data_IF_256310160933
#
_entry.id   IF_256310160933
#
_cell.length_a   1.000
_cell.length_b   1.000
_cell.length_c   1.000
_cell.angle_alpha   90.00
_cell.angle_beta   90.00
_cell.angle_gamma   90.00
#
_symmetry.space_group_name_H-M   'P 1'
#
loop_
_entity.id
_entity.type
_entity.pdbx_description
1 polymer ?
#
# COMPACT_ATOMS: atom_id res chain seq x y z
N UNK A 1 -17.42 3.58 -35.01
CA UNK A 1 -16.53 4.00 -33.76
C UNK A 1 -15.35 2.92 -33.56
N UNK A 2 -14.07 3.13 -34.17
CA UNK A 2 -13.13 2.45 -34.00
C UNK A 2 -12.68 2.10 -32.54
N UNK A 3 -12.94 0.86 -31.77
CA UNK A 3 -12.55 0.59 -30.62
C UNK A 3 -11.03 0.73 -31.26
N UNK A 4 -10.12 1.70 -30.27
CA UNK A 4 -8.26 1.75 -30.53
C UNK A 4 -7.74 0.54 -29.26
N UNK A 5 -8.01 -0.57 -29.80
CA UNK A 5 -7.24 -1.62 -28.84
C UNK A 5 -6.20 -2.50 -29.91
N UNK A 6 -5.73 -3.31 -29.60
CA UNK A 6 -4.24 -4.17 -30.41
C UNK A 6 -5.20 -5.82 -29.31
N UNK A 7 -5.64 -6.54 -30.04
CA UNK A 7 -6.00 -8.10 -29.45
C UNK A 7 -4.21 -8.75 -30.00
N UNK A 8 -3.66 -9.72 -29.19
CA UNK A 8 -2.55 -10.13 -29.34
C UNK A 8 -3.47 -11.86 -29.88
N UNK A 9 -2.67 -12.43 -30.44
CA UNK A 9 -2.71 -13.92 -30.76
C UNK A 9 -3.39 -14.26 -29.18
N UNK A 10 -3.90 -15.29 -28.91
CA UNK A 10 -4.04 -15.83 -27.40
C UNK A 10 -4.45 -17.39 -28.13
N UNK A 11 -4.57 -17.50 -26.71
CA UNK A 11 -4.55 -19.23 -26.44
C UNK A 11 -4.10 -19.73 -24.61
N UNK A 12 -4.30 -20.89 -24.64
CA UNK A 12 -4.17 -21.56 -23.52
C UNK A 12 -2.25 -21.46 -23.37
N UNK A 13 -2.20 -22.54 -21.77
CA UNK A 13 -0.43 -22.92 -21.72
C UNK A 13 -0.15 -24.11 -22.86
N UNK A 14 -1.10 -24.82 -23.14
CA UNK A 14 -0.55 -26.34 -23.95
C UNK A 14 -0.31 -26.08 -25.39
N UNK A 15 -1.76 -24.78 -25.71
CA UNK A 15 -0.99 -24.25 -27.40
C UNK A 15 -0.32 -23.28 -27.70
N UNK A 16 1.27 -23.27 -26.70
CA UNK A 16 2.32 -22.21 -26.79
C UNK A 16 2.98 -22.52 -27.93
N UNK A 17 2.79 -21.86 -29.16
CA UNK A 17 3.41 -22.33 -30.20
C UNK A 17 5.21 -22.25 -30.39
N UNK A 18 5.24 -23.66 -30.62
CA UNK A 18 7.24 -24.00 -31.37
C UNK A 18 7.35 -22.75 -31.97
N UNK A 19 9.21 -22.79 -32.38
CA UNK A 19 9.16 -21.93 -33.36
C UNK A 19 8.92 -20.82 -33.90
N UNK A 20 8.11 -20.20 -32.80
CA UNK A 20 8.48 -19.01 -33.13
C UNK A 20 9.85 -17.55 -33.09
N UNK A 21 9.91 -16.22 -33.88
CA UNK A 21 10.74 -15.41 -33.60
C UNK A 21 10.61 -15.12 -32.45
N UNK A 22 11.95 -14.56 -31.84
CA UNK A 22 12.14 -14.41 -30.52
C UNK A 22 11.74 -12.53 -30.60
N UNK A 23 10.97 -12.24 -29.33
CA UNK A 23 10.16 -11.56 -29.02
C UNK A 23 8.85 -11.41 -29.72
N UNK A 24 8.11 -12.49 -30.21
CA UNK A 24 6.30 -13.04 -30.47
C UNK A 24 6.05 -12.57 -29.11
N UNK A 25 4.54 -12.20 -29.51
CA UNK A 25 3.64 -11.34 -28.06
C UNK A 25 2.50 -12.81 -28.19
N UNK A 26 2.40 -12.73 -27.40
CA UNK A 26 0.46 -13.94 -27.22
C UNK A 26 0.21 -13.56 -25.76
N UNK A 27 -1.22 -13.41 -25.87
CA UNK A 27 -1.71 -13.50 -24.39
C UNK A 27 -2.24 -14.95 -23.80
N UNK A 28 -1.82 -15.28 -22.73
CA UNK A 28 -1.87 -16.70 -21.98
C UNK A 28 -3.46 -16.51 -21.37
N UNK A 29 -4.56 -17.97 -22.20
CA UNK A 29 -5.75 -17.31 -21.01
C UNK A 29 -6.09 -18.11 -19.92
N UNK A 30 -5.13 -18.91 -19.56
CA UNK A 30 -4.75 -19.74 -18.50
C UNK A 30 -4.61 -19.19 -17.41
N UNK A 31 -2.97 -17.69 -17.29
CA UNK A 31 -2.93 -17.79 -16.68
C UNK A 31 -3.20 -15.60 -16.44
N UNK A 32 -4.49 -15.53 -17.75
CA UNK A 32 -4.70 -14.18 -17.81
C UNK A 32 -3.51 -12.99 -17.97
N UNK A 33 -2.29 -13.43 -18.41
CA UNK A 33 -1.00 -12.60 -18.40
C UNK A 33 -0.30 -12.52 -20.18
N UNK A 34 -0.31 -11.47 -20.65
CA UNK A 34 0.53 -11.63 -21.68
C UNK A 34 2.19 -11.97 -21.76
N UNK A 35 2.29 -13.26 -23.04
CA UNK A 35 3.50 -13.55 -22.46
C UNK A 35 4.49 -13.19 -24.35
N UNK A 36 5.85 -13.35 -23.76
CA UNK A 36 6.52 -13.20 -24.88
C UNK A 36 7.78 -14.32 -25.04
N UNK A 37 7.70 -14.54 -26.46
CA UNK A 37 9.04 -15.60 -26.90
C UNK A 37 10.06 -15.49 -26.65
N UNK A 38 11.11 -16.07 -25.96
CA UNK A 38 12.54 -15.50 -25.89
C UNK A 38 13.59 -16.44 -26.50
N UNK A 39 13.32 -16.98 -27.27
CA UNK A 39 14.17 -18.07 -27.99
C UNK A 39 13.99 -19.85 -27.70
N UNK A 40 14.49 -20.30 -28.25
CA UNK A 40 14.11 -21.82 -28.01
C UNK A 40 14.60 -22.50 -26.97
N UNK A 41 15.80 -21.86 -26.61
CA UNK A 41 16.51 -22.36 -25.37
C UNK A 41 16.21 -21.89 -23.58
N UNK A 42 14.93 -20.74 -24.01
CA UNK A 42 14.40 -20.06 -22.60
C UNK A 42 12.61 -20.16 -22.51
N UNK A 43 12.10 -20.54 -24.24
CA UNK A 43 10.72 -20.35 -24.08
C UNK A 43 9.65 -19.01 -23.74
N UNK A 44 8.78 -19.59 -24.25
CA UNK A 44 7.88 -18.37 -23.41
C UNK A 44 7.58 -18.13 -21.87
N UNK A 45 8.06 -16.70 -21.76
CA UNK A 45 8.25 -15.90 -20.75
C UNK A 45 6.63 -14.17 -20.10
N UNK A 46 6.10 -14.88 -19.39
CA UNK A 46 5.02 -13.72 -18.54
C UNK A 46 6.00 -12.49 -18.36
N UNK A 47 4.83 -11.46 -19.45
CA UNK A 47 5.12 -10.13 -18.87
C UNK A 47 4.36 -9.73 -17.47
N UNK A 48 5.02 -9.39 -16.17
CA UNK A 48 4.55 -9.38 -14.71
C UNK A 48 4.57 -7.79 -15.51
N UNK A 49 3.73 -7.05 -15.46
CA UNK A 49 3.61 -5.47 -15.19
C UNK A 49 2.53 -5.27 -13.90
N UNK A 50 3.50 -5.58 -13.27
CA UNK A 50 2.73 -4.92 -11.97
C UNK A 50 3.11 -3.35 -11.76
N UNK A 51 2.10 -2.91 -11.92
CA UNK A 51 2.22 -1.72 -11.79
C UNK A 51 2.50 -1.20 -10.07
N UNK A 52 3.82 -1.12 -9.59
CA UNK A 52 4.02 -0.72 -8.41
C UNK A 52 3.68 0.97 -7.90
N UNK A 53 2.68 1.47 -8.84
CA UNK A 53 2.60 2.65 -8.78
C UNK A 53 0.87 2.76 -9.95
N UNK A 54 -0.34 2.47 -9.33
CA UNK A 54 -0.73 3.02 -10.33
C UNK A 54 -1.51 4.45 -10.55
N UNK A 55 -0.78 5.21 -11.32
CA UNK A 55 -1.63 6.17 -12.32
C UNK A 55 -2.99 6.40 -12.15
N UNK A 56 -3.59 6.58 -10.82
CA UNK A 56 -4.94 6.79 -10.59
C UNK A 56 -6.31 5.87 -11.25
N UNK A 57 -6.87 5.10 -10.46
CA UNK A 57 -8.58 4.91 -10.84
C UNK A 57 -8.87 3.63 -11.34
N UNK A 58 -7.72 2.87 -10.70
CA UNK A 58 -8.39 1.22 -11.22
C UNK A 58 -8.89 0.89 -9.78
N UNK A 59 -10.58 0.41 -10.16
CA UNK A 59 -11.19 -0.56 -9.49
C UNK A 59 -10.68 -1.89 -8.98
N UNK A 60 -9.95 -2.08 -7.96
CA UNK A 60 -9.50 -3.48 -7.20
C UNK A 60 -8.10 -3.78 -7.10
N UNK A 61 -7.15 -3.01 -7.53
CA UNK A 61 -5.96 -3.61 -7.26
C UNK A 61 -5.22 -2.14 -6.54
N UNK A 62 -4.87 -2.42 -5.39
CA UNK A 62 -4.60 -1.51 -3.94
C UNK A 62 -3.13 -1.71 -3.98
N UNK A 63 -3.01 -0.96 -4.94
CA UNK A 63 -1.32 -0.79 -5.22
C UNK A 63 -0.99 0.54 -4.72
N UNK A 64 -0.83 0.58 -3.50
CA UNK A 64 -0.11 1.70 -2.46
C UNK A 64 -0.65 3.18 -2.58
N UNK A 65 -2.07 3.09 -3.15
CA UNK A 65 -2.79 4.38 -2.91
C UNK A 65 -3.80 3.80 -1.92
N UNK A 66 -4.12 3.50 -0.75
CA UNK A 66 -5.37 3.34 0.30
C UNK A 66 -6.49 3.96 0.21
N UNK A 67 -6.84 3.16 -0.06
CA UNK A 67 -8.47 3.96 -0.15
C UNK A 67 -9.36 4.52 1.15
N UNK A 68 -8.32 4.36 1.84
CA UNK A 68 -8.89 4.95 3.55
C UNK A 68 -7.67 5.94 3.84
N UNK A 69 -7.92 7.21 4.43
CA UNK A 69 -7.12 8.27 5.65
C UNK A 69 -7.38 7.69 6.45
N UNK A 70 -6.45 7.04 7.40
CA UNK A 70 -6.48 7.01 8.92
C UNK A 70 -5.68 8.40 9.40
N UNK A 71 -6.68 8.81 10.76
CA UNK A 71 -5.94 9.58 11.73
C UNK A 71 -5.97 9.06 12.77
N UNK A 72 -4.60 9.34 13.60
CA UNK A 72 -4.69 8.70 14.59
C UNK A 72 -3.87 9.70 15.93
N UNK A 73 -4.24 9.49 17.15
CA UNK A 73 -4.62 10.09 18.01
C UNK A 73 -4.83 11.05 18.16
N UNK A 74 -4.43 12.04 19.27
CA UNK A 74 -4.96 14.06 19.26
C UNK A 74 -5.34 13.96 20.65
N UNK A 75 -5.39 15.23 20.30
CA UNK A 75 -5.67 15.73 21.26
C UNK A 75 -7.19 16.88 21.86
N UNK A 76 -7.93 16.12 22.67
CA UNK A 76 -9.19 16.70 22.87
C UNK A 76 -10.00 17.67 24.46
N UNK A 77 -8.65 17.74 24.80
CA UNK A 77 -8.81 17.79 26.30
C UNK A 77 -8.33 17.04 27.37
N UNK A 78 -8.56 15.41 27.42
CA UNK A 78 -7.31 14.18 27.46
C UNK A 78 -7.02 14.37 26.08
N UNK A 79 -5.70 13.09 26.51
CA UNK A 79 -5.15 12.74 25.25
C UNK A 79 -5.85 11.47 24.75
N UNK A 80 -5.96 11.50 23.34
CA UNK A 80 -6.77 10.63 22.51
C UNK A 80 -5.52 8.96 21.91
N UNK A 81 -6.75 8.25 22.07
CA UNK A 81 -5.88 6.94 21.45
C UNK A 81 -6.37 6.37 20.47
N UNK A 82 -7.64 6.88 19.90
CA UNK A 82 -8.42 6.71 18.69
C UNK A 82 -7.60 6.78 17.36
N UNK A 83 -7.84 5.37 16.65
CA UNK A 83 -7.50 5.38 15.09
C UNK A 83 -8.92 5.46 14.69
N UNK A 84 -9.05 7.11 13.65
CA UNK A 84 -9.79 7.41 13.09
C UNK A 84 -9.72 6.81 11.56
N UNK A 85 -11.09 6.37 10.55
CA UNK A 85 -10.33 6.21 9.38
C UNK A 85 -11.81 7.12 8.18
N UNK A 86 -11.44 7.42 7.33
CA UNK A 86 -12.46 8.07 6.28
C UNK A 86 -11.99 7.21 4.91
N UNK A 87 -13.34 6.77 4.22
CA UNK A 87 -12.79 6.25 2.76
C UNK A 87 -13.07 7.28 1.77
N UNK A 88 -11.73 7.83 1.05
CA UNK A 88 -11.66 8.63 0.42
C UNK A 88 -12.82 8.95 -1.17
N UNK A 89 -12.83 7.78 -1.22
CA UNK A 89 -13.80 7.97 -2.86
C UNK A 89 -15.16 7.53 -2.53
N UNK A 90 -15.47 7.43 -0.95
CA UNK A 90 -17.46 7.72 -0.87
C UNK A 90 -17.55 8.95 -0.26
N UNK A 91 -16.68 9.52 0.45
CA UNK A 91 -16.94 10.69 1.25
C UNK A 91 -17.59 10.49 2.55
N UNK A 92 -17.91 10.83 3.57
CA UNK A 92 -18.79 10.98 4.95
C UNK A 92 -18.29 11.33 6.09
N UNK A 93 -18.62 11.33 7.16
CA UNK A 93 -17.77 11.04 8.63
C UNK A 93 -16.94 9.75 9.06
N UNK A 94 -15.74 10.25 9.57
CA UNK A 94 -14.90 9.14 10.39
C UNK A 94 -15.61 8.10 10.89
N UNK A 95 -15.26 6.86 10.45
CA UNK A 95 -15.40 5.80 11.29
C UNK A 95 -14.41 5.09 12.19
N UNK A 96 -14.80 5.05 13.45
CA UNK A 96 -13.25 4.01 14.41
C UNK A 96 -12.69 2.96 13.39
N UNK A 97 -11.56 3.07 13.72
CA UNK A 97 -10.57 1.94 13.16
C UNK A 97 -10.05 1.09 14.54
N UNK A 98 -9.98 1.36 15.60
CA UNK A 98 -9.62 0.86 16.58
C UNK A 98 -8.84 2.13 17.31
N UNK A 99 -7.81 1.42 18.27
CA UNK A 99 -6.90 2.43 19.56
C UNK A 99 -5.56 2.01 19.08
N UNK A 100 -4.63 3.00 19.50
CA UNK A 100 -3.40 2.73 19.76
C UNK A 100 -3.18 2.13 21.16
N UNK A 101 -1.99 1.89 21.11
CA UNK A 101 -1.19 0.94 21.91
C UNK A 101 -1.41 1.87 23.87
N UNK A 102 -1.61 3.06 23.30
CA UNK A 102 -1.38 4.60 24.48
C UNK A 102 -1.74 5.79 23.53
N UNK A 103 -2.41 6.91 24.26
CA UNK A 103 -2.94 7.73 23.23
C UNK A 103 -1.85 8.67 23.54
N UNK A 104 -2.10 9.13 22.34
CA UNK A 104 -0.52 10.94 22.29
C UNK A 104 -1.37 11.64 20.90
N UNK A 105 -0.74 12.76 21.36
CA UNK A 105 -0.85 13.88 19.99
C UNK A 105 0.60 14.34 20.05
N UNK A 106 0.50 15.10 18.72
CA UNK A 106 1.44 15.22 18.04
C UNK A 106 2.88 14.39 17.62
N UNK A 107 2.09 12.81 16.94
CA UNK A 107 2.82 11.97 16.68
C UNK A 107 3.10 12.10 15.11
N UNK A 108 4.06 11.38 14.39
CA UNK A 108 3.78 11.25 13.27
C UNK A 108 3.26 10.11 12.58
N UNK A 109 2.56 10.27 11.29
CA UNK A 109 2.13 9.35 10.63
C UNK A 109 2.61 8.24 9.45
N UNK A 110 3.14 7.40 9.11
CA UNK A 110 3.68 6.98 7.84
C UNK A 110 2.74 5.63 7.43
N UNK A 111 2.60 5.32 5.89
CA UNK A 111 2.65 3.79 5.44
C UNK A 111 2.72 3.56 4.58
N UNK A 112 2.25 2.79 4.06
CA UNK A 112 2.43 1.95 2.96
C UNK A 112 0.92 1.36 2.48
N UNK A 113 1.19 0.49 1.54
CA UNK A 113 -0.36 0.05 1.07
C UNK A 113 -1.18 -0.90 1.68
N UNK A 114 -0.24 -1.56 3.04
CA UNK A 114 -0.91 -2.37 3.84
C UNK A 114 -1.49 -2.31 5.77
N UNK A 115 -0.04 -1.82 5.73
CA UNK A 115 0.25 -0.70 6.84
C UNK A 115 0.32 0.49 7.27
N UNK A 116 -0.49 0.84 8.68
CA UNK A 116 -0.20 2.28 8.66
C UNK A 116 0.85 2.37 10.43
N UNK A 117 1.33 3.45 10.30
CA UNK A 117 2.26 3.41 11.59
C UNK A 117 1.98 4.50 12.32
N UNK A 118 2.14 5.04 13.60
CA UNK A 118 1.93 6.45 14.25
C UNK A 118 3.32 6.04 15.35
N UNK A 119 4.45 6.97 15.39
CA UNK A 119 5.54 7.33 15.22
C UNK A 119 6.15 8.31 16.49
N UNK A 120 6.49 7.97 17.39
CA UNK A 120 6.66 9.19 18.56
C UNK A 120 5.49 9.80 19.07
N UNK A 121 5.06 11.25 19.56
CA UNK A 121 4.24 11.99 19.82
C UNK A 121 4.89 11.86 21.52
N UNK A 122 3.68 12.32 22.31
CA UNK A 122 3.73 13.49 23.53
C UNK A 122 2.45 12.68 24.16
N UNK A 123 3.13 12.07 24.88
CA UNK A 123 1.77 12.05 26.34
C UNK A 123 2.17 10.66 27.57
N UNK A 124 2.25 10.98 28.73
CA UNK A 124 3.07 12.73 29.34
C UNK A 124 3.84 13.68 28.63
N UNK A 125 5.06 13.00 28.62
CA UNK A 125 6.72 13.00 27.78
C UNK A 125 6.67 12.64 26.71
N UNK A 126 7.49 13.26 25.58
CA UNK A 126 8.01 12.72 24.35
C UNK A 126 8.00 11.64 24.49
N UNK A 127 7.53 10.43 23.28
CA UNK A 127 7.36 9.36 23.02
C UNK A 127 9.00 8.45 21.88
N UNK A 128 9.12 7.38 21.84
CA UNK A 128 9.87 7.08 20.98
C UNK A 128 9.01 5.42 20.30
N UNK A 129 7.50 5.37 20.69
CA UNK A 129 7.29 4.82 20.84
C UNK A 129 7.40 4.34 18.41
N UNK A 130 6.77 2.89 18.13
CA UNK A 130 6.27 2.88 16.49
C UNK A 130 5.49 1.99 17.18
N UNK A 131 3.84 2.82 16.59
CA UNK A 131 2.62 1.39 16.86
C UNK A 131 2.16 1.10 15.43
N UNK A 132 1.84 0.15 15.13
CA UNK A 132 1.64 -0.53 13.81
C UNK A 132 -0.14 -0.98 13.72
N UNK A 133 -0.64 -0.60 12.70
CA UNK A 133 -2.18 -1.22 12.03
C UNK A 133 -2.14 -1.64 10.67
N UNK A 134 -3.24 -2.86 10.45
CA UNK A 134 -2.94 -3.44 9.44
C UNK A 134 -4.68 -2.99 8.39
N UNK A 135 -4.45 -2.10 7.50
CA UNK A 135 -5.65 -1.67 7.15
C UNK A 135 -6.80 -2.76 6.46
N UNK A 136 -6.33 -3.89 5.89
CA UNK A 136 -7.36 -4.90 5.88
C UNK A 136 -8.11 -5.15 6.79
N UNK A 137 -7.55 -4.98 8.34
CA UNK A 137 -8.27 -5.51 9.16
C UNK A 137 -8.72 -4.45 10.14
N UNK A 138 -9.71 -3.78 10.75
CA UNK A 138 -10.17 -3.05 11.72
C UNK A 138 -9.59 -3.60 12.82
N UNK A 139 -8.65 -2.51 13.68
CA UNK A 139 -8.46 -3.56 15.08
C UNK A 139 -7.03 -2.48 15.40
N UNK A 140 -6.53 -2.34 16.94
CA UNK A 140 -6.02 -1.64 18.29
C UNK A 140 -4.84 -2.17 17.23
N UNK A 141 -4.03 -0.43 17.23
CA UNK A 141 -2.18 -0.74 17.13
C UNK A 141 -1.47 -1.37 18.11
N UNK A 142 -0.91 -2.36 17.49
CA UNK A 142 0.39 -3.15 18.35
C UNK A 142 1.71 -2.27 18.45
N UNK A 143 2.14 -1.92 19.71
CA UNK A 143 3.38 -1.35 19.63
C UNK A 143 4.57 -2.73 19.43
N UNK A 144 4.95 -2.03 18.16
CA UNK A 144 5.87 -3.15 17.41
C UNK A 144 7.76 -2.58 17.34
N UNK A 145 7.76 -1.61 17.97
CA UNK A 145 9.44 -1.37 18.00
C UNK A 145 9.42 0.67 18.54
N UNK A 146 10.79 0.72 18.88
CA UNK A 146 11.20 1.99 19.32
C UNK A 146 11.90 2.60 17.79
N UNK A 147 11.85 3.96 17.74
CA UNK A 147 12.90 5.42 17.24
C UNK A 147 13.92 5.10 18.44
N UNK A 148 15.25 5.47 17.81
CA UNK A 148 15.93 5.40 18.39
C UNK A 148 16.36 7.00 19.50
N UNK A 149 15.53 7.77 18.95
CA UNK A 149 15.14 9.15 19.80
C UNK A 149 13.92 9.07 19.91
N UNK A 150 13.65 10.31 21.04
CA UNK A 150 12.19 11.06 21.66
C UNK A 150 12.20 11.63 20.90
N UNK A 151 10.52 11.22 19.76
CA UNK A 151 10.46 12.42 18.78
C UNK A 151 9.24 13.32 18.85
N UNK A 152 8.73 14.30 19.19
CA UNK A 152 7.44 14.60 18.67
C UNK A 152 7.16 16.01 17.94
N UNK A 153 6.12 16.03 16.90
CA UNK A 153 6.17 17.49 16.35
C UNK A 153 7.05 16.83 15.09
N UNK A 154 7.61 15.83 14.29
CA UNK A 154 8.51 15.28 13.41
C UNK A 154 7.53 15.26 12.06
N UNK A 155 8.22 15.34 11.01
CA UNK A 155 7.64 15.06 9.68
C UNK A 155 7.85 13.94 9.21
N UNK A 156 7.59 13.09 8.40
CA UNK A 156 7.67 11.72 7.93
C UNK A 156 7.16 11.41 6.21
N UNK A 157 7.81 10.72 5.54
CA UNK A 157 7.48 10.54 4.72
C UNK A 157 7.96 8.83 4.25
N UNK A 158 7.17 7.75 3.44
CA UNK A 158 7.02 6.51 3.59
C UNK A 158 7.35 6.08 1.76
N UNK A 159 7.82 5.09 1.28
CA UNK A 159 7.10 4.49 0.07
C UNK A 159 6.84 2.95 0.81
N UNK A 160 6.60 1.76 -0.36
CA UNK A 160 6.17 0.57 0.19
C UNK A 160 7.43 -0.03 1.10
N UNK A 161 8.13 0.60 1.12
CA UNK A 161 9.52 -0.34 1.85
C UNK A 161 10.29 0.33 3.00
N UNK A 162 10.26 1.76 2.72
CA UNK A 162 10.77 2.86 4.22
C UNK A 162 9.88 3.33 4.77
N UNK A 163 9.94 3.83 5.53
CA UNK A 163 9.49 5.16 6.25
C UNK A 163 10.76 5.83 7.03
N UNK A 164 10.80 7.41 6.96
CA UNK A 164 11.83 8.24 7.48
C UNK A 164 11.17 9.15 8.27
N UNK A 165 11.68 9.28 9.43
CA UNK A 165 11.19 10.44 10.18
C UNK A 165 12.20 11.47 10.22
N UNK A 166 11.42 12.46 10.20
CA UNK A 166 12.61 13.78 10.02
C UNK A 166 12.31 15.03 11.09
N UNK A 167 13.68 15.61 11.69
CA UNK A 167 13.11 16.26 13.10
C UNK A 167 12.28 16.06 14.39
N UNK A 168 12.06 16.41 14.97
CA UNK A 168 11.35 16.35 16.38
C UNK A 168 12.03 17.02 17.22
#
# INVERSE_FOLDING_TARGET
>A
SGTNFFVPPQGDTASRPVNCPPGSLRFNTDTAKLEYYKGDTIGWGEIEAELTAPLGGGTGSNTGLGTRMCIVGGYSGPVLDIIDYITISTLGDAEDFGDLSNGRYSAGALGNSTRGFSVGGYNPGVTNQINVFTFASKGDATDVADLHKFVAYSSELSNEIRGVVLGG
#
